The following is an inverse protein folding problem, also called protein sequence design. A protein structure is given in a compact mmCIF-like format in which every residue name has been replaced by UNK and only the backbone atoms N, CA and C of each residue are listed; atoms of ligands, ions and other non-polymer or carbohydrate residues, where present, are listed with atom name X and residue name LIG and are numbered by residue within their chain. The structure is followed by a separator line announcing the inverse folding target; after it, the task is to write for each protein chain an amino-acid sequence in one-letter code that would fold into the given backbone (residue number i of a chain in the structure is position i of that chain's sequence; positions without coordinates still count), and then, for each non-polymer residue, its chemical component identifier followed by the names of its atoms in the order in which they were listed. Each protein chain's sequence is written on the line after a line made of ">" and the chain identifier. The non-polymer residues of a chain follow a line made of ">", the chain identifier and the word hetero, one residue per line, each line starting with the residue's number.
data_IF_165357655063
#
_entry.id   IF_165357655063
#
_cell.length_a   1.000
_cell.length_b   1.000
_cell.length_c   1.000
_cell.angle_alpha   90.00
_cell.angle_beta   90.00
_cell.angle_gamma   90.00
#
_symmetry.space_group_name_H-M   'P 1'
#
loop_
_entity.id
_entity.type
_entity.pdbx_description
1 polymer ?
#
# COMPACT_ATOMS: atom_id res chain seq x y z
N UNK A 1 -31.54 -76.47 -16.56
CA UNK A 1 -31.93 -75.43 -17.07
C UNK A 1 -30.79 -74.72 -16.46
N UNK A 2 -29.69 -74.48 -15.76
CA UNK A 2 -29.04 -73.50 -15.25
C UNK A 2 -28.08 -72.52 -16.48
N UNK A 3 -27.61 -73.60 -17.59
CA UNK A 3 -26.80 -72.68 -18.60
C UNK A 3 -27.22 -71.81 -19.16
N UNK A 4 -28.81 -71.86 -19.48
CA UNK A 4 -29.28 -70.33 -20.19
C UNK A 4 -29.47 -68.79 -19.13
N UNK A 5 -29.64 -69.36 -18.23
CA UNK A 5 -29.39 -68.15 -17.06
C UNK A 5 -28.58 -67.36 -16.46
N UNK A 6 -27.08 -67.97 -16.75
CA UNK A 6 -25.36 -67.80 -16.91
C UNK A 6 -25.00 -66.86 -18.34
N UNK A 7 -25.96 -67.21 -19.28
CA UNK A 7 -25.73 -66.83 -20.40
C UNK A 7 -26.53 -65.46 -20.73
N UNK A 8 -27.74 -65.38 -20.18
CA UNK A 8 -28.31 -64.01 -19.81
C UNK A 8 -28.02 -63.21 -18.90
N UNK A 9 -26.96 -63.31 -17.82
CA UNK A 9 -26.40 -62.22 -16.98
C UNK A 9 -25.63 -62.07 -17.50
N UNK A 10 -24.79 -62.46 -18.57
CA UNK A 10 -23.54 -62.08 -19.32
C UNK A 10 -24.14 -61.03 -20.11
N UNK A 11 -24.68 -61.13 -20.67
CA UNK A 11 -25.43 -60.47 -21.44
C UNK A 11 -25.84 -58.69 -21.19
N UNK A 12 -26.94 -59.16 -19.86
CA UNK A 12 -27.24 -57.99 -18.93
C UNK A 12 -25.52 -57.19 -18.92
N UNK A 13 -24.85 -57.65 -17.79
CA UNK A 13 -23.59 -56.82 -17.36
C UNK A 13 -22.65 -56.37 -18.55
N UNK A 14 -22.58 -57.13 -19.84
CA UNK A 14 -22.22 -56.66 -21.02
C UNK A 14 -22.67 -55.07 -21.22
N UNK A 15 -24.24 -55.31 -21.78
CA UNK A 15 -24.57 -54.14 -21.85
C UNK A 15 -25.06 -53.07 -20.75
N UNK A 16 -25.21 -53.49 -19.78
CA UNK A 16 -24.80 -52.25 -18.50
C UNK A 16 -23.39 -51.63 -18.68
N UNK A 17 -22.34 -52.19 -18.62
CA UNK A 17 -21.13 -51.72 -19.13
C UNK A 17 -20.71 -50.95 -20.09
N UNK A 18 -21.65 -51.80 -21.48
CA UNK A 18 -21.35 -50.48 -22.41
C UNK A 18 -21.80 -49.26 -22.38
N UNK A 19 -23.14 -49.35 -22.20
CA UNK A 19 -24.75 -48.10 -21.50
C UNK A 19 -23.49 -47.33 -20.30
N UNK A 20 -22.83 -47.80 -19.70
CA UNK A 20 -22.12 -46.66 -18.70
C UNK A 20 -20.37 -46.05 -19.15
N UNK A 21 -20.18 -46.97 -20.22
CA UNK A 21 -19.13 -46.57 -20.87
C UNK A 21 -19.93 -45.89 -22.02
N UNK A 22 -20.43 -45.40 -22.45
CA UNK A 22 -21.24 -44.62 -23.58
C UNK A 22 -22.04 -43.79 -22.78
N UNK A 23 -21.86 -42.93 -21.76
CA UNK A 23 -22.49 -42.26 -21.11
C UNK A 23 -21.57 -41.32 -21.65
N UNK A 24 -21.62 -40.12 -22.32
CA UNK A 24 -20.83 -39.01 -22.68
C UNK A 24 -20.32 -38.31 -21.14
N UNK A 25 -18.98 -38.36 -20.80
CA UNK A 25 -18.96 -37.12 -19.53
C UNK A 25 -20.08 -36.04 -19.94
N UNK A 26 -20.54 -35.86 -18.56
CA UNK A 26 -20.78 -34.51 -18.39
C UNK A 26 -20.24 -33.07 -18.60
N UNK A 27 -20.87 -32.62 -19.78
CA UNK A 27 -19.58 -31.53 -19.89
C UNK A 27 -19.89 -30.43 -18.22
N UNK A 28 -18.48 -30.53 -17.70
CA UNK A 28 -17.94 -29.60 -17.08
C UNK A 28 -19.10 -28.12 -17.22
N UNK A 29 -19.71 -28.25 -15.97
CA UNK A 29 -20.04 -26.88 -15.93
C UNK A 29 -19.38 -25.57 -16.12
N UNK A 30 -19.31 -24.50 -17.28
CA UNK A 30 -18.41 -23.57 -17.34
C UNK A 30 -18.50 -22.84 -15.68
N UNK A 31 -16.85 -23.02 -15.28
CA UNK A 31 -16.84 -22.20 -13.57
C UNK A 31 -17.44 -21.00 -13.59
N UNK A 32 -18.44 -21.45 -12.79
CA UNK A 32 -19.22 -20.10 -11.86
C UNK A 32 -18.49 -18.85 -12.23
N UNK A 33 -18.65 -17.26 -13.27
CA UNK A 33 -17.86 -16.05 -13.61
C UNK A 33 -17.46 -16.07 -11.34
N UNK A 34 -15.98 -15.32 -11.57
CA UNK A 34 -15.54 -14.99 -10.68
C UNK A 34 -16.65 -13.69 -9.82
N UNK A 35 -16.93 -14.14 -8.66
CA UNK A 35 -17.55 -12.72 -7.96
C UNK A 35 -16.71 -11.96 -7.52
N UNK A 36 -16.74 -10.39 -7.86
CA UNK A 36 -16.53 -9.05 -7.83
C UNK A 36 -15.60 -9.29 -6.33
N UNK A 37 -14.24 -8.61 -5.86
CA UNK A 37 -14.04 -8.64 -5.09
C UNK A 37 -13.41 -7.21 -5.12
N UNK A 38 -14.53 -6.59 -3.90
CA UNK A 38 -14.35 -4.78 -3.76
C UNK A 38 -13.12 -4.56 -2.59
N UNK A 39 -12.16 -3.27 -3.34
CA UNK A 39 -11.18 -2.77 -2.38
C UNK A 39 -11.81 -1.72 -2.13
N UNK A 40 -12.12 -0.90 -0.82
CA UNK A 40 -12.25 0.12 -0.04
C UNK A 40 -11.84 1.00 0.47
N UNK A 41 -11.87 2.12 0.11
CA UNK A 41 -10.90 3.47 1.14
C UNK A 41 -11.47 3.05 2.63
N UNK A 42 -11.14 3.96 3.34
CA UNK A 42 -11.26 3.85 4.51
C UNK A 42 -12.65 4.45 5.16
N UNK A 43 -12.96 4.87 4.33
CA UNK A 43 -14.49 5.45 4.60
C UNK A 43 -15.44 4.08 4.01
N UNK A 44 -15.52 3.24 2.99
CA UNK A 44 -15.75 2.04 2.68
C UNK A 44 -16.20 2.80 1.53
N UNK A 45 -15.78 3.98 0.62
CA UNK A 45 -16.35 4.13 -0.24
C UNK A 45 -15.21 3.22 -1.93
N UNK A 46 -15.78 2.56 -2.32
CA UNK A 46 -15.08 2.29 -3.44
C UNK A 46 -13.96 2.47 -4.28
N UNK A 47 -12.88 1.64 -3.85
CA UNK A 47 -11.14 2.45 -4.67
C UNK A 47 -11.19 1.65 -6.11
N UNK A 48 -11.54 -0.02 -5.35
CA UNK A 48 -11.34 -0.87 -6.49
C UNK A 48 -11.84 -1.88 -7.08
N UNK A 49 -12.69 -2.59 -8.13
CA UNK A 49 -12.61 -3.96 -8.33
C UNK A 49 -12.24 -4.61 -9.16
N UNK A 50 -11.80 -5.86 -8.00
CA UNK A 50 -10.32 -7.03 -8.78
C UNK A 50 -11.23 -8.16 -9.80
N UNK A 51 -11.64 -7.84 -11.17
CA UNK A 51 -11.75 -8.94 -11.43
C UNK A 51 -12.72 -8.41 -13.20
N UNK A 52 -12.53 -6.86 -13.37
CA UNK A 52 -13.29 -6.59 -14.56
C UNK A 52 -12.41 -6.25 -15.66
N UNK A 53 -10.62 -6.90 -15.72
CA UNK A 53 -9.84 -6.64 -16.62
C UNK A 53 -9.45 -5.36 -16.78
N UNK A 54 -7.97 -5.75 -16.57
CA UNK A 54 -7.54 -3.82 -16.89
C UNK A 54 -5.90 -4.33 -16.46
N UNK A 55 -5.02 -3.52 -16.07
CA UNK A 55 -3.43 -3.53 -15.52
C UNK A 55 -3.99 -2.70 -14.45
N UNK A 56 -3.85 -3.60 -12.94
CA UNK A 56 -3.65 -3.34 -11.67
C UNK A 56 -2.92 -2.26 -10.82
N UNK A 57 -3.37 -1.14 -10.65
CA UNK A 57 -2.49 -0.37 -9.93
C UNK A 57 -1.65 -0.58 -8.82
N UNK A 58 -0.46 -0.10 -9.24
CA UNK A 58 0.39 -0.47 -7.97
C UNK A 58 -0.13 -0.58 -6.39
N UNK A 59 -0.75 0.53 -6.22
CA UNK A 59 -1.08 0.34 -4.63
C UNK A 59 -2.32 -0.69 -4.69
N UNK A 60 -2.73 -1.40 -5.26
CA UNK A 60 -3.98 -2.43 -5.36
C UNK A 60 -3.28 -3.30 -5.34
N UNK A 61 -1.80 -3.84 -5.98
CA UNK A 61 -1.19 -4.46 -5.87
C UNK A 61 0.24 -5.02 -4.71
N UNK A 62 -0.31 -3.83 -4.21
CA UNK A 62 0.76 -4.04 -2.81
C UNK A 62 -0.21 -4.28 -1.54
N UNK A 63 -1.59 -3.89 -1.90
CA UNK A 63 -2.52 -4.15 -0.61
C UNK A 63 -2.62 -5.73 -0.90
N UNK A 64 -3.09 -6.66 -2.37
CA UNK A 64 -3.29 -7.97 -2.51
C UNK A 64 -1.69 -8.66 -2.19
N UNK A 65 -0.61 -7.99 -2.05
CA UNK A 65 0.89 -8.75 -1.45
C UNK A 65 0.65 -8.86 0.41
N UNK A 66 0.35 -7.65 0.85
CA UNK A 66 -0.59 -7.31 2.26
C UNK A 66 -1.40 -8.77 2.85
N UNK A 67 -2.63 -8.67 1.86
CA UNK A 67 -3.28 -9.96 2.19
C UNK A 67 -2.90 -11.26 2.49
N UNK A 68 -2.15 -11.93 1.55
CA UNK A 68 -1.10 -12.61 1.45
C UNK A 68 -0.07 -13.12 2.52
N UNK A 69 0.67 -11.58 2.82
CA UNK A 69 1.35 -11.93 3.87
C UNK A 69 0.44 -12.25 5.23
N UNK A 70 -0.34 -11.81 5.35
CA UNK A 70 -1.71 -12.02 6.62
C UNK A 70 -2.80 -13.05 6.35
N UNK A 71 -2.25 -14.07 5.43
CA UNK A 71 -2.70 -15.14 5.11
C UNK A 71 -4.18 -15.24 5.05
N UNK A 72 -4.73 -14.44 4.19
CA UNK A 72 -5.81 -14.24 3.29
C UNK A 72 -5.68 -13.83 1.66
N UNK A 73 -5.42 -14.92 1.04
CA UNK A 73 -5.06 -14.28 -0.32
C UNK A 73 -6.01 -14.02 -1.26
N UNK A 74 -5.71 -13.39 -2.05
CA UNK A 74 -6.74 -12.80 -3.11
C UNK A 74 -7.94 -13.96 -3.51
N UNK A 75 -7.36 -15.17 -4.02
CA UNK A 75 -7.71 -15.96 -4.67
C UNK A 75 -9.22 -16.76 -3.37
N UNK A 76 -9.19 -16.72 -2.59
CA UNK A 76 -9.62 -17.19 -1.41
C UNK A 76 -11.53 -16.18 -1.02
N UNK A 77 -10.84 -15.48 -1.80
CA UNK A 77 -12.25 -14.17 -1.84
C UNK A 77 -12.83 -14.59 -3.59
N UNK A 78 -12.12 -15.04 -4.06
CA UNK A 78 -13.07 -14.64 -5.80
C UNK A 78 -14.13 -15.69 -6.00
N UNK A 79 -14.05 -16.95 -5.13
CA UNK A 79 -14.36 -17.98 -5.52
C UNK A 79 -15.78 -17.29 -4.66
N UNK A 80 -15.88 -16.32 -4.03
CA UNK A 80 -17.27 -16.08 -3.04
C UNK A 80 -17.96 -15.29 -3.05
N UNK A 81 -16.78 -14.33 -3.60
CA UNK A 81 -17.01 -12.38 -3.73
C UNK A 81 -16.68 -12.36 -2.17
N UNK A 82 -16.14 -10.85 -2.03
CA UNK A 82 -15.88 -10.07 -0.43
C UNK A 82 -15.90 -9.15 -0.67
N UNK A 83 -15.19 -7.88 0.61
CA UNK A 83 -14.59 -6.66 0.37
C UNK A 83 -13.65 -6.42 1.38
N UNK A 84 -12.45 -5.96 1.06
CA UNK A 84 -11.34 -5.46 1.29
C UNK A 84 -11.22 -3.98 1.72
N UNK A 85 -11.62 -3.54 2.97
CA UNK A 85 -11.37 -2.06 3.48
C UNK A 85 -9.95 -2.00 3.56
N UNK A 86 -9.73 -1.05 3.03
CA UNK A 86 -7.69 -0.40 3.61
C UNK A 86 -8.05 0.86 4.65
N UNK A 87 -6.84 1.07 4.63
CA UNK A 87 -6.50 2.09 5.68
C UNK A 87 -6.21 3.36 5.09
N UNK A 88 -6.58 3.89 3.59
CA UNK A 88 -6.14 4.32 2.55
C UNK A 88 -7.28 5.34 2.76
N UNK A 89 -7.15 6.70 2.85
CA UNK A 89 -8.03 8.30 3.31
C UNK A 89 -8.18 8.62 2.01
N UNK A 90 -9.52 8.43 1.42
CA UNK A 90 -10.13 8.39 -0.23
C UNK A 90 -9.40 10.52 -0.77
N UNK A 91 -9.77 11.37 0.67
CA UNK A 91 -9.36 12.60 0.46
C UNK A 91 -8.10 13.00 0.60
N UNK A 92 -7.27 12.10 1.48
CA UNK A 92 -5.66 12.55 1.25
C UNK A 92 -4.77 11.93 0.57
N UNK A 93 -5.37 10.54 -0.43
CA UNK A 93 -5.40 9.87 -1.54
C UNK A 93 -5.51 11.00 -2.69
N UNK A 94 -6.29 11.08 -3.06
CA UNK A 94 -6.86 12.36 -4.26
C UNK A 94 -6.12 13.78 -3.46
N UNK A 95 -5.58 14.31 -2.90
CA UNK A 95 -5.03 15.64 -2.53
C UNK A 95 -3.45 15.46 -2.76
N UNK A 96 -2.91 14.53 -2.21
CA UNK A 96 -1.47 13.91 -2.18
C UNK A 96 -1.12 13.38 -4.21
N UNK A 97 -2.15 13.01 -4.63
CA UNK A 97 -2.02 13.06 -6.25
C UNK A 97 -2.28 13.90 -6.77
N UNK A 98 -3.04 15.01 -6.44
CA UNK A 98 -3.59 16.64 -7.27
C UNK A 98 -1.79 17.27 -7.05
N UNK A 99 -1.34 17.25 -5.86
CA UNK A 99 -0.18 18.09 -5.88
C UNK A 99 0.99 17.16 -6.69
N UNK A 100 0.82 16.26 -6.39
CA UNK A 100 2.23 15.43 -6.91
C UNK A 100 1.86 15.55 -9.08
N UNK A 101 0.74 15.39 -9.34
CA UNK A 101 0.38 15.59 -10.76
C UNK A 101 0.87 16.94 -11.39
N UNK A 102 0.04 17.89 -10.07
CA UNK A 102 0.49 19.58 -10.72
C UNK A 102 2.18 19.80 -10.65
N UNK A 103 3.20 19.40 -9.61
CA UNK A 103 4.48 19.54 -9.36
C UNK A 103 5.62 18.91 -10.12
N UNK A 104 5.08 17.52 -10.34
CA UNK A 104 5.91 16.48 -10.80
C UNK A 104 5.71 16.45 -12.08
N UNK A 105 4.61 15.68 -12.54
CA UNK A 105 4.43 15.45 -13.74
C UNK A 105 4.00 16.41 -15.03
N UNK A 106 4.62 17.97 -14.70
CA UNK A 106 4.83 18.88 -15.85
C UNK A 106 5.63 19.93 -15.25
N UNK A 107 6.90 19.49 -15.83
CA UNK A 107 7.46 20.64 -15.53
C UNK A 107 8.14 21.15 -17.25
N UNK A 108 7.52 22.50 -17.32
CA UNK A 108 7.75 23.29 -18.31
C UNK A 108 8.86 24.32 -17.96
N UNK A 109 10.18 24.07 -18.48
CA UNK A 109 10.65 25.37 -18.64
C UNK A 109 10.39 26.74 -18.56
N UNK A 110 11.07 28.02 -18.31
CA UNK A 110 10.80 29.11 -18.51
C UNK A 110 10.47 29.86 -19.94
N UNK A 111 11.12 28.45 -20.65
CA UNK A 111 11.03 29.28 -22.13
C UNK A 111 10.04 28.29 -22.89
N UNK A 112 8.68 27.35 -21.85
CA UNK A 112 7.89 26.67 -22.69
C UNK A 112 8.45 24.93 -22.91
N UNK A 113 10.03 24.96 -22.60
CA UNK A 113 10.32 23.58 -22.89
C UNK A 113 10.18 22.45 -22.28
N UNK A 114 9.90 21.48 -22.75
CA UNK A 114 9.69 20.15 -21.52
C UNK A 114 10.82 19.61 -20.97
N UNK A 115 11.05 19.60 -19.62
CA UNK A 115 12.12 18.61 -18.80
C UNK A 115 11.91 17.13 -20.09
N UNK A 116 13.33 17.09 -20.31
CA UNK A 116 13.49 15.52 -20.74
C UNK A 116 13.67 14.38 -20.05
N UNK A 117 13.50 14.79 -19.12
CA UNK A 117 13.80 14.15 -17.53
C UNK A 117 12.62 14.07 -16.96
N UNK A 118 11.37 12.96 -17.64
CA UNK A 118 10.17 13.03 -16.78
C UNK A 118 10.80 12.81 -15.03
N UNK A 119 9.99 13.63 -14.71
CA UNK A 119 10.35 13.25 -12.58
C UNK A 119 9.56 12.12 -12.39
N UNK A 120 9.93 11.17 -10.97
CA UNK A 120 9.11 10.58 -10.50
C UNK A 120 8.69 10.72 -9.32
N UNK A 121 7.88 10.17 -8.67
CA UNK A 121 7.84 10.51 -7.09
C UNK A 121 6.90 10.18 -6.03
N UNK A 122 7.60 9.56 -5.45
CA UNK A 122 6.65 8.70 -4.06
C UNK A 122 6.30 9.37 -3.24
N UNK A 123 4.97 9.00 -2.43
CA UNK A 123 4.62 9.33 -1.38
C UNK A 123 4.07 8.91 -0.51
N UNK A 124 4.44 8.64 1.01
CA UNK A 124 3.41 8.07 1.96
C UNK A 124 2.76 9.02 3.06
N UNK A 125 1.94 8.53 3.86
CA UNK A 125 1.39 9.09 5.44
C UNK A 125 0.83 8.23 5.65
N UNK A 126 1.41 8.05 6.94
CA UNK A 126 1.13 7.02 8.37
C UNK A 126 -0.02 7.70 9.47
N UNK A 127 -0.93 6.96 9.97
CA UNK A 127 -1.05 7.26 10.86
C UNK A 127 -0.59 6.90 12.53
N UNK A 128 0.01 7.50 13.30
CA UNK A 128 1.03 7.46 14.33
C UNK A 128 0.49 6.37 15.12
N UNK A 129 -0.70 6.41 15.28
CA UNK A 129 -1.51 5.68 16.22
C UNK A 129 -2.02 4.68 15.92
N UNK A 130 -2.18 4.19 14.93
CA UNK A 130 -2.47 2.67 14.25
C UNK A 130 -1.74 1.75 13.79
N UNK A 131 -0.42 2.85 12.95
CA UNK A 131 0.40 2.42 11.85
C UNK A 131 -0.69 2.07 10.18
N UNK A 132 -1.90 2.59 10.51
CA UNK A 132 -2.53 2.64 9.06
C UNK A 132 -1.72 3.51 7.82
N UNK A 133 -1.72 3.35 7.04
CA UNK A 133 -1.34 3.67 5.76
C UNK A 133 -2.71 4.31 5.33
N UNK A 134 -2.58 6.18 5.64
CA UNK A 134 -3.37 6.85 5.04
C UNK A 134 -3.42 7.50 3.53
N UNK A 135 -1.66 7.38 3.05
CA UNK A 135 -1.36 7.91 1.75
C UNK A 135 -0.39 6.81 1.07
N UNK A 136 -0.75 6.13 -0.23
CA UNK A 136 0.07 5.56 -0.74
C UNK A 136 0.55 5.84 -1.96
N UNK A 137 1.15 6.13 -2.64
CA UNK A 137 1.69 7.08 -4.27
C UNK A 137 3.03 6.18 -4.46
N UNK A 138 2.41 5.20 -5.32
CA UNK A 138 3.67 4.46 -5.75
C UNK A 138 5.08 5.47 -6.92
N UNK A 139 4.37 6.77 -7.73
CA UNK A 139 4.67 7.46 -8.62
C UNK A 139 4.21 7.05 -9.80
N UNK A 140 4.36 7.54 -10.52
CA UNK A 140 3.78 8.53 -12.19
C UNK A 140 4.42 6.75 -13.59
N UNK A 141 5.56 6.15 -12.89
CA UNK A 141 5.90 4.69 -13.54
C UNK A 141 5.32 3.62 -13.18
N UNK A 142 4.84 3.13 -14.39
CA UNK A 142 3.61 1.88 -14.11
C UNK A 142 4.73 0.80 -13.69
N UNK A 143 5.82 0.84 -13.50
CA UNK A 143 6.93 -0.44 -13.53
C UNK A 143 7.56 0.10 -12.21
N UNK A 144 7.47 0.41 -11.50
CA UNK A 144 8.33 1.19 -10.25
C UNK A 144 7.67 1.87 -9.12
N UNK A 145 7.32 0.70 -8.22
CA UNK A 145 6.77 1.43 -6.96
C UNK A 145 7.98 1.98 -5.37
N UNK A 146 7.64 3.54 -6.42
CA UNK A 146 8.76 4.34 -5.24
C UNK A 146 8.38 4.52 -3.83
N UNK A 147 6.67 4.31 -3.57
CA UNK A 147 6.18 4.53 -2.18
C UNK A 147 7.25 3.36 -1.31
N UNK A 148 6.62 1.95 -1.57
CA UNK A 148 6.92 1.13 -1.05
C UNK A 148 7.41 -0.22 -1.60
N UNK A 149 8.30 -0.47 -2.88
CA UNK A 149 8.35 -1.28 -3.93
C UNK A 149 9.61 -1.43 -3.91
N UNK A 150 10.19 -0.42 -3.88
CA UNK A 150 11.90 0.20 -4.55
C UNK A 150 12.77 0.71 -3.41
N UNK A 151 13.58 -0.06 -2.85
CA UNK A 151 13.98 0.48 -1.55
C UNK A 151 15.51 1.75 -2.24
N UNK A 152 15.29 2.71 -1.56
CA UNK A 152 16.54 3.63 -2.37
C UNK A 152 17.79 4.01 -1.15
N UNK A 153 18.60 4.75 -1.74
CA UNK A 153 19.85 5.17 -0.50
C UNK A 153 19.11 6.83 0.15
N UNK A 154 19.46 6.01 1.58
CA UNK A 154 18.95 7.06 2.56
C UNK A 154 19.85 8.21 1.97
N UNK A 155 19.57 9.71 2.20
CA UNK A 155 20.38 10.50 2.19
C UNK A 155 20.96 10.74 3.60
N UNK A 156 22.20 11.70 3.65
CA UNK A 156 23.06 11.59 4.80
C UNK A 156 22.16 12.49 5.85
N UNK A 157 21.97 13.01 6.74
CA UNK A 157 20.92 13.45 8.26
C UNK A 157 19.46 12.66 8.15
N UNK A 158 19.29 11.96 7.11
CA UNK A 158 17.82 11.41 7.20
C UNK A 158 17.26 11.33 8.29
N UNK A 159 18.29 9.96 9.13
CA UNK A 159 18.40 9.47 10.54
C UNK A 159 19.01 9.89 11.43
N UNK A 160 19.87 11.01 11.25
CA UNK A 160 20.35 11.78 12.32
C UNK A 160 19.44 11.63 13.36
N UNK A 161 18.50 12.09 13.77
CA UNK A 161 17.51 12.15 15.09
C UNK A 161 17.04 10.78 15.63
N UNK A 162 17.57 9.55 15.15
CA UNK A 162 17.70 8.33 15.72
C UNK A 162 19.04 7.81 16.20
N UNK A 163 20.12 8.91 16.00
CA UNK A 163 21.23 8.83 16.19
C UNK A 163 21.69 8.40 17.75
N UNK A 164 22.26 7.15 18.18
CA UNK A 164 22.26 6.48 19.18
C UNK A 164 20.78 6.05 20.42
N UNK A 165 20.01 6.60 19.39
CA UNK A 165 18.52 5.71 19.94
C UNK A 165 18.14 4.41 19.50
N UNK A 166 18.11 4.49 18.22
CA UNK A 166 17.90 3.06 17.08
C UNK A 166 19.01 2.70 16.00
N UNK A 167 18.80 1.40 16.19
CA UNK A 167 20.06 1.57 15.12
C UNK A 167 19.15 0.98 14.01
N UNK A 168 19.16 2.35 12.55
CA UNK A 168 18.47 2.60 11.74
C UNK A 168 19.65 1.73 11.17
N UNK A 169 19.91 0.83 10.71
CA UNK A 169 19.86 0.45 9.44
C UNK A 169 20.87 1.05 8.17
N UNK A 170 22.14 0.67 7.80
CA UNK A 170 22.95 1.22 6.82
C UNK A 170 22.20 1.30 5.05
N UNK A 171 21.25 0.14 5.49
CA UNK A 171 20.61 -0.41 3.87
C UNK A 171 19.96 0.70 2.99
N UNK A 172 19.36 0.25 2.23
CA UNK A 172 18.48 0.97 1.54
C UNK A 172 17.03 1.18 1.97
N UNK A 173 16.25 2.09 1.92
CA UNK A 173 14.95 2.07 2.56
C UNK A 173 13.87 2.50 1.51
N UNK A 174 12.41 2.05 1.42
CA UNK A 174 11.29 2.77 0.91
C UNK A 174 10.87 3.92 1.78
N UNK A 175 10.30 5.08 1.03
CA UNK A 175 9.16 6.04 1.34
C UNK A 175 8.79 5.35 2.94
N UNK A 176 8.28 4.41 2.45
CA UNK A 176 7.53 3.63 3.35
C UNK A 176 8.08 3.35 4.46
N UNK A 177 9.32 2.79 4.89
CA UNK A 177 9.93 2.51 5.87
C UNK A 177 10.50 3.81 6.36
N UNK A 178 11.29 5.14 5.80
CA UNK A 178 11.02 6.22 6.29
C UNK A 178 9.99 6.76 7.10
N UNK A 179 8.40 6.45 6.58
CA UNK A 179 7.15 7.53 7.03
C UNK A 179 6.90 6.34 8.60
N UNK A 180 7.20 5.39 8.60
CA UNK A 180 7.36 4.65 9.75
C UNK A 180 8.17 5.14 10.57
N UNK A 181 9.11 4.85 10.15
CA UNK A 181 10.45 5.34 11.23
C UNK A 181 10.27 6.60 11.97
N UNK A 182 9.84 7.51 11.16
CA UNK A 182 9.39 8.70 11.77
C UNK A 182 7.87 9.06 12.45
N UNK A 183 6.56 7.77 12.34
CA UNK A 183 5.51 7.75 12.83
C UNK A 183 5.72 7.24 14.01
N UNK A 184 6.78 6.56 14.07
CA UNK A 184 7.13 5.92 15.53
C UNK A 184 7.37 7.57 16.66
N UNK A 185 8.11 8.57 15.99
CA UNK A 185 8.50 9.76 16.94
C UNK A 185 7.16 10.45 17.40
N UNK A 186 6.51 11.00 16.67
CA UNK A 186 4.70 10.93 16.10
C UNK A 186 4.30 10.55 17.16
N UNK A 187 4.11 9.20 17.25
CA UNK A 187 3.73 8.22 18.58
C UNK A 187 4.07 7.90 19.20
N UNK A 188 5.25 9.01 20.17
CA UNK A 188 5.79 8.91 21.52
C UNK A 188 6.73 8.35 21.88
N UNK A 189 7.44 7.21 20.78
CA UNK A 189 8.59 6.73 20.85
C UNK A 189 8.19 5.16 20.38
N UNK A 190 6.53 4.68 20.57
CA UNK A 190 5.89 3.97 20.20
C UNK A 190 5.74 3.32 18.45
N UNK A 191 6.67 1.98 17.85
CA UNK A 191 6.40 1.71 16.88
C UNK A 191 5.38 1.28 16.28
N UNK A 192 4.92 0.81 15.07
CA UNK A 192 3.32 -0.05 14.53
C UNK A 192 4.22 -0.05 13.56
N UNK A 193 3.61 -1.55 13.23
CA UNK A 193 4.17 -2.13 11.79
C UNK A 193 2.89 -1.75 10.73
N UNK A 194 3.28 -0.70 9.45
CA UNK A 194 2.57 -0.33 8.44
C UNK A 194 1.70 -1.19 8.47
N UNK A 195 0.38 -0.74 7.32
CA UNK A 195 -0.72 -1.64 7.20
C UNK A 195 -2.07 -1.18 6.07
N UNK A 196 -1.75 -1.59 4.98
CA UNK A 196 -3.04 -1.26 3.88
C UNK A 196 -3.88 -1.84 4.30
N UNK A 197 -4.12 -2.99 5.43
CA UNK A 197 -5.75 -4.05 4.81
C UNK A 197 -5.63 -3.42 6.45
N UNK A 198 -6.93 -3.11 6.22
CA UNK A 198 -7.83 -2.42 7.68
C UNK A 198 -9.01 -4.10 8.05
N UNK A 199 -9.92 -4.69 7.25
CA UNK A 199 -10.27 -5.97 7.34
C UNK A 199 -10.72 -6.23 6.35
N UNK A 200 -10.77 -7.87 5.74
CA UNK A 200 -11.23 -8.41 4.88
C UNK A 200 -12.91 -9.26 5.38
N UNK A 201 -13.50 -9.73 4.74
CA UNK A 201 -15.24 -9.36 4.88
C UNK A 201 -15.69 -10.55 3.55
N UNK A 202 -16.10 -11.32 4.00
CA UNK A 202 -16.42 -12.45 2.87
C UNK A 202 -18.07 -12.21 2.50
N UNK A 203 -18.37 -12.35 1.45
CA UNK A 203 -19.76 -12.23 0.91
C UNK A 203 -20.84 -12.47 1.76
N UNK A 204 -20.85 -13.43 2.73
CA UNK A 204 -21.47 -13.89 3.48
C UNK A 204 -21.83 -12.78 5.00
N UNK A 205 -20.71 -11.88 4.98
CA UNK A 205 -20.69 -10.56 5.82
C UNK A 205 -19.45 -11.14 6.90
N UNK A 206 -18.71 -12.30 6.98
CA UNK A 206 -18.23 -12.98 7.89
C UNK A 206 -16.87 -12.34 7.78
N UNK A 207 -16.52 -11.60 8.78
CA UNK A 207 -15.00 -11.15 8.94
C UNK A 207 -13.98 -12.20 9.39
N UNK A 208 -12.87 -12.09 7.81
CA UNK A 208 -11.57 -12.85 7.86
C UNK A 208 -10.47 -12.75 7.89
N UNK A 209 -10.48 -11.28 8.26
CA UNK A 209 -9.35 -10.53 8.71
C UNK A 209 -9.24 -9.32 9.06
N UNK A 210 -9.06 -9.19 10.42
CA UNK A 210 -8.70 -7.33 10.90
C UNK A 210 -7.80 -7.08 11.59
N UNK A 211 -6.64 -6.14 10.96
CA UNK A 211 -5.67 -5.61 11.68
C UNK A 211 -5.03 -5.83 13.12
N UNK A 212 -4.79 -6.12 13.44
CA UNK A 212 -3.98 -6.00 15.25
C UNK A 212 -3.53 -4.55 15.25
N UNK A 213 -3.60 -3.75 16.61
CA UNK A 213 -2.79 -2.98 16.92
C UNK A 213 -0.96 -3.69 17.13
N UNK A 214 -0.30 -3.10 16.48
CA UNK A 214 1.27 -3.79 16.62
C UNK A 214 2.50 -2.92 17.78
N UNK A 215 1.57 -2.14 18.44
CA UNK A 215 1.86 -1.05 19.34
C UNK A 215 3.52 -1.78 20.00
N UNK A 216 4.80 -1.33 19.91
CA UNK A 216 5.76 -2.09 20.37
C UNK A 216 6.48 -0.55 21.04
N UNK A 217 6.65 -0.22 22.37
CA UNK A 217 7.66 0.90 22.45
C UNK A 217 8.81 0.41 22.38
N UNK A 218 9.74 1.43 21.80
CA UNK A 218 11.10 1.88 21.09
C UNK A 218 11.66 2.89 21.87
N UNK A 219 11.09 3.92 22.07
CA UNK A 219 11.69 5.37 22.16
C UNK A 219 11.45 5.54 23.61
N UNK A 220 12.25 5.96 24.31
CA UNK A 220 11.24 6.59 25.83
C UNK A 220 10.79 8.10 25.35
N UNK A 221 9.56 8.38 25.92
CA UNK A 221 8.81 9.61 25.30
C UNK A 221 9.83 10.81 25.50
N UNK A 222 10.12 10.61 27.07
CA UNK A 222 11.30 12.26 27.02
C UNK A 222 12.26 12.85 26.11
N UNK A 223 12.94 11.20 25.83
CA UNK A 223 13.97 11.18 24.31
C UNK A 223 13.29 11.77 23.50
N UNK A 224 11.94 11.12 22.71
CA UNK A 224 10.69 11.54 21.89
C UNK A 224 10.93 13.06 21.81
N UNK A 225 10.46 13.23 22.69
CA UNK A 225 10.15 14.77 22.87
C UNK A 225 11.20 15.86 22.85
N UNK A 226 12.30 15.65 23.29
CA UNK A 226 13.55 16.39 23.02
C UNK A 226 14.00 16.16 21.46
N UNK A 227 14.04 15.13 21.05
CA UNK A 227 13.77 15.67 19.47
C UNK A 227 12.99 15.69 18.45
N UNK A 228 11.10 16.11 19.23
CA UNK A 228 10.32 16.54 18.35
C UNK A 228 10.87 18.02 18.43
N UNK A 229 11.09 18.37 19.70
CA UNK A 229 10.87 19.99 20.28
C UNK A 229 12.73 20.30 18.83
N UNK A 230 13.71 20.13 19.06
CA UNK A 230 14.76 19.84 18.03
C UNK A 230 14.07 20.15 16.54
N UNK A 231 13.52 18.96 15.70
CA UNK A 231 12.94 18.96 14.25
C UNK A 231 11.65 20.36 14.40
N UNK A 232 11.73 20.80 15.66
CA UNK A 232 10.07 21.88 15.30
C UNK A 232 10.73 23.44 15.09
N UNK A 233 12.13 23.14 15.98
CA UNK A 233 12.88 24.63 15.55
C UNK A 233 13.35 24.70 13.98
N UNK A 234 13.06 23.83 13.34
CA UNK A 234 13.48 24.30 11.78
C UNK A 234 12.70 24.72 11.30
N UNK A 235 12.76 26.74 10.91
CA UNK A 235 12.30 27.62 10.46
C UNK A 235 11.57 27.30 9.01
N UNK A 236 11.99 25.86 8.34
CA UNK A 236 11.61 25.71 6.81
C UNK A 236 9.99 24.95 7.46
N UNK A 237 9.61 24.49 8.66
CA UNK A 237 8.32 23.50 8.70
C UNK A 237 7.59 24.10 9.26
N UNK A 238 7.50 25.36 9.52
CA UNK A 238 6.52 26.32 9.74
C UNK A 238 6.03 25.50 11.08
N UNK A 239 6.32 25.45 12.16
CA UNK A 239 6.46 24.61 13.31
C UNK A 239 6.39 23.16 13.35
N UNK A 240 5.75 21.98 12.12
CA UNK A 240 5.92 20.71 11.80
C UNK A 240 6.66 20.43 12.31
N UNK A 241 7.18 19.32 12.98
CA UNK A 241 8.78 18.47 13.24
C UNK A 241 8.66 17.65 11.93
N UNK A 242 10.34 18.06 11.04
CA UNK A 242 10.89 17.71 10.01
C UNK A 242 11.91 17.64 9.43
N UNK A 243 12.49 17.07 8.67
CA UNK A 243 13.95 16.92 8.07
C UNK A 243 13.69 16.65 6.94
N UNK A 244 14.03 18.30 5.91
CA UNK A 244 13.97 19.29 5.28
C UNK A 244 15.50 19.81 3.95
N UNK A 245 16.43 18.67 4.98
CA UNK A 245 17.49 18.89 4.19
C UNK A 245 18.14 17.33 3.77
N UNK A 246 16.77 16.35 3.56
CA UNK A 246 17.02 14.88 3.33
C UNK A 246 16.70 14.87 1.85
N UNK A 247 17.12 16.04 0.78
CA UNK A 247 17.02 15.91 -0.42
C UNK A 247 18.02 14.39 -1.04
N UNK A 248 17.00 13.39 -1.94
CA UNK A 248 15.89 14.09 -2.65
C UNK A 248 14.71 13.34 -1.77
N UNK A 249 14.80 13.61 -0.53
CA UNK A 249 13.50 12.88 0.65
C UNK A 249 13.17 14.75 1.23
N UNK A 250 11.93 14.43 1.65
CA UNK A 250 11.30 15.15 2.31
C UNK A 250 10.86 14.23 3.78
N UNK A 251 10.95 14.54 5.13
CA UNK A 251 9.65 13.53 5.99
C UNK A 251 9.20 14.64 7.25
N UNK A 252 7.99 14.81 7.41
CA UNK A 252 8.08 15.38 8.86
C UNK A 252 6.82 14.95 9.33
N UNK A 253 6.21 15.29 10.57
CA UNK A 253 4.91 14.75 11.23
C UNK A 253 4.23 15.90 12.25
N UNK A 254 3.11 15.52 12.42
CA UNK A 254 2.84 16.03 13.47
C UNK A 254 1.93 14.33 14.57
N UNK A 255 1.33 14.51 15.70
CA UNK A 255 0.78 13.81 16.18
C UNK A 255 0.13 12.83 15.61
N UNK A 256 -0.77 13.65 14.26
CA UNK A 256 -1.93 12.64 13.78
C UNK A 256 -1.57 12.11 12.31
N UNK A 257 -0.23 11.92 12.00
CA UNK A 257 -0.02 11.94 10.68
C UNK A 257 1.52 12.28 10.25
N UNK A 258 2.51 11.08 9.95
CA UNK A 258 4.00 10.68 9.46
C UNK A 258 4.07 10.80 7.70
N UNK A 259 4.20 11.91 7.33
CA UNK A 259 4.42 11.97 5.49
C UNK A 259 5.93 12.04 5.41
N UNK A 260 6.48 11.39 4.17
CA UNK A 260 7.49 11.10 3.78
C UNK A 260 7.13 11.30 1.98
N UNK A 261 7.91 12.26 1.13
CA UNK A 261 8.15 12.51 0.18
C UNK A 261 9.35 12.26 -0.65
N UNK A 262 9.44 11.14 -1.76
CA UNK A 262 10.82 10.87 -2.12
C UNK A 262 10.88 11.33 -3.80
N UNK A 263 11.65 12.22 -3.91
CA UNK A 263 11.55 12.81 -5.66
C UNK A 263 13.03 12.03 -5.85
N UNK A 264 12.24 11.04 -6.85
CA UNK A 264 13.71 10.57 -8.19
C UNK A 264 14.17 11.80 -8.91
N UNK A 265 15.42 11.74 -9.36
CA UNK A 265 16.40 12.51 -10.17
C UNK A 265 16.11 13.74 -10.17
N UNK A 266 15.79 13.87 -9.16
CA UNK A 266 15.76 15.89 -8.40
C UNK A 266 16.22 17.01 -9.04
N UNK A 267 17.87 16.47 -9.16
CA UNK A 267 18.62 16.89 -9.98
C UNK A 267 19.28 18.76 -8.99
N UNK A 268 20.00 19.18 -9.41
CA UNK A 268 20.24 20.21 -8.48
C UNK A 268 18.50 21.87 -8.57
N UNK A 269 18.02 21.41 -9.77
CA UNK A 269 17.29 22.81 -9.85
C UNK A 269 15.66 22.08 -9.20
N UNK A 270 15.55 20.60 -9.07
CA UNK A 270 14.32 20.41 -7.79
C UNK A 270 15.03 19.67 -6.92
N UNK A 271 16.25 20.54 -5.62
CA UNK A 271 16.11 20.18 -4.69
C UNK A 271 15.44 20.35 -3.61
N UNK A 272 14.83 21.69 -3.48
CA UNK A 272 13.41 22.18 -3.13
C UNK A 272 11.96 21.08 -3.01
N UNK A 273 11.94 20.44 -4.28
CA UNK A 273 10.84 20.01 -4.63
C UNK A 273 10.06 19.18 -3.16
N UNK A 274 10.77 17.94 -3.35
CA UNK A 274 10.07 17.37 -1.95
C UNK A 274 9.17 18.11 -0.59
N UNK A 275 10.58 19.07 -0.27
CA UNK A 275 9.60 20.23 0.63
C UNK A 275 8.22 20.93 0.04
N UNK A 276 8.40 21.54 -0.93
CA UNK A 276 7.38 21.89 -1.60
C UNK A 276 5.73 20.87 -1.67
N UNK A 277 5.87 19.70 -2.39
CA UNK A 277 5.32 19.08 -2.48
C UNK A 277 4.50 18.38 -1.00
N UNK A 278 5.50 18.39 0.14
CA UNK A 278 5.58 18.15 1.56
C UNK A 278 4.97 19.29 2.16
N UNK A 279 4.90 20.00 1.90
CA UNK A 279 4.29 21.58 2.36
C UNK A 279 2.57 21.93 1.94
N UNK A 280 2.78 21.81 1.01
CA UNK A 280 1.41 21.74 -0.07
C UNK A 280 0.43 20.72 0.18
N UNK A 281 0.78 19.61 0.04
CA UNK A 281 -0.04 18.45 0.82
C UNK A 281 -0.38 18.90 2.72
N UNK A 282 0.57 18.71 3.27
CA UNK A 282 -0.25 19.09 4.37
C UNK A 282 -0.97 20.33 4.21
N UNK A 283 -0.63 20.89 3.69
CA UNK A 283 -2.11 22.73 3.76
C UNK A 283 -3.33 22.29 3.34
N UNK A 284 -3.32 21.26 2.12
CA UNK A 284 -4.82 20.45 1.38
C UNK A 284 -5.08 19.34 2.77
N UNK A 285 -4.41 18.94 3.74
CA UNK A 285 -4.79 18.27 4.29
C UNK A 285 -5.79 18.24 5.52
N UNK A 286 -5.19 19.77 6.18
CA UNK A 286 -5.48 20.40 7.16
C UNK A 286 -7.25 21.41 6.84
N UNK A 287 -7.39 21.56 6.03
CA UNK A 287 -8.61 22.14 5.58
C UNK A 287 -9.70 20.60 4.69
#
# INVERSE_FOLDING_TARGET
>A
MVRRSLAALLLVAVIVGYVVWQRPEEPVPPPAPPKPVVLEYADGSRMWSVGEGGLQPMVVQRVLKEMSEVSVPYDSLVARGGAVRTTIDAKAQTTAAAVLGRLVARQQGPDGSYSQEELNAGMTAIDPASGGVRVYLPGFQWDQDLAGGVAQQPSPGLFQPFAGVRDVGEGQVTPLDVTATYATLAAAGVERKPHLVSTVTGADGSLRYKAADTAKPVIGEHVVDRITASLKDNAMCNGVACMPYAAPWMVGYTPQLAVTVYVEKAGAVNAGLPRVIWQEFLAGFAG
#
